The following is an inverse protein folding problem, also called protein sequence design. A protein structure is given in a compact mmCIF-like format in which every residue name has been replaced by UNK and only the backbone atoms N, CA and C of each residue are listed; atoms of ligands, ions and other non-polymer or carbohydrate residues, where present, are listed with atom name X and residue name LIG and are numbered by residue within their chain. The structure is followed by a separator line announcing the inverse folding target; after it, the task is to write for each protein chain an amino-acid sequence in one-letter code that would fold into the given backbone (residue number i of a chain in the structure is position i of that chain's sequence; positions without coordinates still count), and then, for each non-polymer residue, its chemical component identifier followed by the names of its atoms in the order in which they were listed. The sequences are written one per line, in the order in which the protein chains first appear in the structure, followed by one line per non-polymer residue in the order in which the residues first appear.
data_IF_367578114546
#
_entry.id   IF_367578114546
#
_cell.length_a   1.000
_cell.length_b   1.000
_cell.length_c   1.000
_cell.angle_alpha   90.00
_cell.angle_beta   90.00
_cell.angle_gamma   90.00
#
_symmetry.space_group_name_H-M   'P 1'
#
loop_
_entity.id
_entity.type
_entity.pdbx_description
1 polymer ?
#
# COMPACT_ATOMS: atom_id res chain seq x y z
N UNK A 1 -8.76 10.49 5.37
CA UNK A 1 -9.15 9.71 4.09
C UNK A 1 -11.01 9.82 4.00
N UNK A 2 -11.54 9.94 4.95
CA UNK A 2 -13.21 10.16 5.20
C UNK A 2 -13.22 11.11 3.91
N UNK A 3 -12.81 12.45 4.03
CA UNK A 3 -13.50 13.37 2.75
C UNK A 3 -12.17 13.52 1.49
N UNK A 4 -11.24 12.80 1.19
CA UNK A 4 -9.57 13.30 0.85
C UNK A 4 -9.27 11.61 0.05
N UNK A 5 -10.06 10.73 0.48
CA UNK A 5 -9.75 9.58 0.44
C UNK A 5 -9.06 8.74 -1.27
N UNK A 6 -10.04 9.73 -1.84
CA UNK A 6 -10.27 9.28 -3.51
C UNK A 6 -8.86 9.76 -4.28
N UNK A 7 -8.17 10.66 -4.15
CA UNK A 7 -6.82 11.42 -4.50
C UNK A 7 -5.67 10.66 -4.26
N UNK A 8 -5.59 8.95 -3.13
CA UNK A 8 -4.45 8.61 -2.99
C UNK A 8 -4.88 6.83 -2.81
N UNK A 9 -5.47 6.73 -4.44
CA UNK A 9 -6.25 5.49 -4.70
C UNK A 9 -5.06 4.43 -4.59
N UNK A 10 -3.72 4.66 -4.88
CA UNK A 10 -2.44 3.78 -5.19
C UNK A 10 -2.18 3.82 -3.82
N UNK A 11 -1.68 4.68 -3.38
CA UNK A 11 -1.03 5.20 -2.24
C UNK A 11 -1.85 3.98 -0.75
N UNK A 12 -3.49 4.49 -1.09
CA UNK A 12 -4.09 3.29 0.09
C UNK A 12 -3.82 2.22 -0.42
N UNK A 13 -4.32 1.74 -1.39
CA UNK A 13 -3.97 0.69 -2.01
C UNK A 13 -3.08 -0.69 -1.72
N UNK A 14 -1.47 0.05 -1.94
CA UNK A 14 -0.11 -0.11 -1.41
C UNK A 14 -0.24 -0.72 0.38
N UNK A 15 -0.72 0.49 0.90
CA UNK A 15 -0.69 0.14 2.37
C UNK A 15 -1.70 -0.66 2.57
N UNK A 16 -2.49 -1.55 2.58
CA UNK A 16 -3.56 -1.87 2.74
C UNK A 16 -3.31 -3.83 2.39
N UNK A 17 -2.63 -3.55 0.76
CA UNK A 17 -2.16 -4.89 0.48
C UNK A 17 -0.30 -5.11 2.12
N UNK A 18 0.07 -4.44 1.65
CA UNK A 18 1.14 -4.27 2.95
C UNK A 18 0.15 -4.94 4.22
N UNK A 19 -0.19 -3.99 4.89
CA UNK A 19 -0.98 -4.74 6.08
C UNK A 19 -1.78 -6.09 5.84
N UNK A 20 -2.23 -6.25 5.19
CA UNK A 20 -2.94 -8.31 4.93
C UNK A 20 -2.05 -8.52 4.82
N UNK A 21 -0.70 -8.54 4.02
CA UNK A 21 0.27 -9.64 3.97
C UNK A 21 1.47 -9.83 4.44
N UNK A 22 1.99 -8.90 5.10
CA UNK A 22 2.95 -8.43 5.61
C UNK A 22 3.06 -7.79 7.07
N UNK A 23 2.04 -6.81 7.20
CA UNK A 23 2.91 -6.22 8.31
C UNK A 23 2.82 -6.96 9.97
N UNK A 24 2.08 -8.01 10.52
CA UNK A 24 2.52 -8.41 11.25
C UNK A 24 3.30 -9.34 11.48
N UNK A 25 3.59 -10.14 10.20
CA UNK A 25 4.69 -11.11 10.09
C UNK A 25 6.26 -10.23 10.38
N UNK A 26 6.27 -8.70 9.59
CA UNK A 26 7.45 -7.86 9.46
C UNK A 26 7.70 -7.41 11.35
N UNK A 27 6.58 -6.85 11.73
CA UNK A 27 6.59 -6.60 12.44
C UNK A 27 7.20 -7.80 14.05
N UNK A 28 6.97 -8.97 14.07
CA UNK A 28 7.41 -10.08 14.70
C UNK A 28 8.68 -10.50 14.53
N UNK A 29 9.47 -10.34 13.09
CA UNK A 29 10.74 -10.11 12.67
C UNK A 29 11.49 -9.38 12.90
N UNK A 30 10.94 -8.17 12.87
CA UNK A 30 11.42 -7.08 13.33
C UNK A 30 11.71 -6.77 15.16
N UNK A 31 11.01 -7.39 15.59
CA UNK A 31 11.09 -7.49 17.34
C UNK A 31 12.02 -8.49 17.38
N UNK A 32 12.08 -9.71 16.60
CA UNK A 32 12.92 -10.69 16.72
C UNK A 32 14.64 -10.36 16.27
N UNK A 33 14.75 -9.59 15.22
CA UNK A 33 15.75 -8.85 14.66
C UNK A 33 16.23 -8.18 15.79
N UNK A 34 15.47 -6.81 16.44
CA UNK A 34 16.12 -6.34 17.24
C UNK A 34 16.92 -7.03 18.77
N UNK A 35 16.03 -8.25 19.06
CA UNK A 35 16.37 -8.95 20.20
C UNK A 35 17.90 -9.17 19.64
N UNK A 36 18.14 -10.17 18.80
CA UNK A 36 19.32 -10.70 17.92
C UNK A 36 20.17 -9.37 17.97
N UNK A 37 19.90 -8.80 17.73
CA UNK A 37 20.75 -7.22 17.74
C UNK A 37 21.39 -7.21 19.14
N UNK A 38 20.79 -6.95 20.00
CA UNK A 38 20.92 -6.34 21.70
C UNK A 38 21.49 -7.74 21.99
N UNK A 39 21.39 -9.23 21.41
CA UNK A 39 22.26 -10.40 21.79
C UNK A 39 23.41 -10.47 21.20
N UNK A 40 23.91 -9.63 20.20
CA UNK A 40 25.08 -9.34 19.20
C UNK A 40 25.76 -8.14 20.17
N UNK A 41 25.47 -7.30 20.47
CA UNK A 41 26.01 -6.25 21.48
C UNK A 41 26.55 -6.62 22.33
N UNK A 42 25.45 -7.29 23.27
CA UNK A 42 26.19 -8.08 24.49
C UNK A 42 26.97 -9.12 24.54
N UNK A 43 27.31 -9.71 23.31
CA UNK A 43 28.17 -10.82 23.27
C UNK A 43 29.55 -10.12 22.65
N UNK A 44 29.48 -8.51 21.95
CA UNK A 44 30.55 -8.30 21.08
C UNK A 44 31.29 -7.76 22.62
N UNK A 45 30.65 -7.15 23.65
CA UNK A 45 30.84 -6.53 24.95
C UNK A 45 31.61 -7.39 26.00
N UNK A 46 31.12 -8.72 25.64
CA UNK A 46 31.76 -9.92 26.14
C UNK A 46 32.91 -10.49 25.98
N UNK A 47 33.22 -10.80 24.61
CA UNK A 47 34.16 -10.89 23.88
C UNK A 47 35.09 -9.89 24.12
N UNK A 48 34.69 -8.88 23.69
CA UNK A 48 36.34 -7.46 23.86
C UNK A 48 36.67 -7.87 25.68
N UNK A 49 35.98 -7.99 26.33
CA UNK A 49 36.12 -8.37 27.63
C UNK A 49 37.06 -9.27 27.66
N UNK A 50 36.91 -10.39 27.20
CA UNK A 50 38.05 -11.74 27.20
C UNK A 50 39.06 -11.38 26.70
N UNK A 51 39.56 -10.76 25.47
CA UNK A 51 40.73 -10.47 24.40
C UNK A 51 40.96 -9.34 25.80
N UNK A 52 40.79 -8.67 26.58
CA UNK A 52 41.78 -7.68 27.32
C UNK A 52 42.36 -8.24 28.40
N UNK A 53 41.44 -9.25 29.34
CA UNK A 53 41.63 -10.30 30.02
C UNK A 53 43.38 -11.44 29.54
N UNK A 54 43.56 -11.61 28.17
CA UNK A 54 44.51 -11.91 28.11
C UNK A 54 45.82 -11.78 28.10
N UNK A 55 46.82 -11.92 28.83
CA UNK A 55 47.84 -11.70 29.09
C UNK A 55 48.75 -11.24 28.08
N UNK A 56 49.42 -10.35 28.26
CA UNK A 56 49.54 -9.16 27.63
C UNK A 56 48.64 -8.13 26.53
N UNK A 57 47.25 -7.87 26.77
CA UNK A 57 46.51 -7.18 26.38
C UNK A 57 45.78 -5.79 26.67
N UNK A 58 46.82 -5.73 28.30
CA UNK A 58 45.60 -4.94 28.69
C UNK A 58 46.27 -3.58 28.48
N UNK A 59 45.16 -2.63 28.28
CA UNK A 59 44.43 -1.44 27.31
C UNK A 59 44.78 -1.25 26.01
N UNK A 60 44.66 -1.96 25.34
CA UNK A 60 44.60 -2.06 23.49
C UNK A 60 43.16 -2.16 23.69
N UNK A 61 42.74 -1.51 22.48
CA UNK A 61 41.43 -1.84 21.71
C UNK A 61 41.71 -3.61 21.36
N UNK A 62 40.21 -4.05 21.14
CA UNK A 62 40.12 -5.35 19.86
C UNK A 62 40.86 -5.04 18.37
N UNK A 63 41.03 -4.01 17.92
CA UNK A 63 40.96 -3.35 16.36
C UNK A 63 42.77 -2.98 16.54
N UNK A 64 43.53 -2.84 17.86
CA UNK A 64 44.79 -2.84 17.23
C UNK A 64 45.83 -4.11 17.74
N UNK A 65 44.88 -5.03 17.82
CA UNK A 65 45.22 -6.51 18.43
C UNK A 65 45.57 -7.50 17.51
N UNK A 66 44.58 -7.24 16.37
CA UNK A 66 44.89 -8.11 15.23
C UNK A 66 44.57 -7.02 13.81
N UNK A 67 44.99 -7.70 12.53
CA UNK A 67 44.61 -7.12 11.57
C UNK A 67 42.90 -6.94 11.45
N UNK A 68 42.99 -5.88 9.94
CA UNK A 68 41.37 -5.52 9.40
C UNK A 68 40.93 -6.43 9.08
N UNK A 69 41.85 -7.41 7.89
CA UNK A 69 40.71 -8.71 7.88
C UNK A 69 40.76 -9.57 8.86
N UNK A 70 41.61 -10.03 9.61
CA UNK A 70 41.39 -10.92 10.83
C UNK A 70 40.00 -10.65 11.76
N UNK A 71 40.02 -9.08 12.00
CA UNK A 71 38.93 -8.47 12.95
C UNK A 71 37.49 -8.53 12.35
N UNK A 72 37.28 -8.45 10.73
CA UNK A 72 36.46 -8.51 10.14
C UNK A 72 35.61 -9.87 10.53
N UNK A 73 36.72 -11.31 10.06
CA UNK A 73 36.40 -12.59 9.84
C UNK A 73 36.02 -12.57 11.40
N UNK A 74 36.41 -12.38 12.73
CA UNK A 74 36.06 -12.76 13.96
C UNK A 74 34.89 -11.84 14.30
N UNK A 75 34.94 -10.74 13.63
CA UNK A 75 32.95 -10.39 13.93
C UNK A 75 31.93 -10.80 12.98
N UNK A 76 32.19 -11.06 11.92
CA UNK A 76 30.97 -12.08 11.28
C UNK A 76 31.41 -13.44 12.41
N UNK A 77 32.10 -14.04 12.51
CA UNK A 77 32.42 -15.10 12.83
C UNK A 77 31.45 -14.73 14.23
N UNK A 78 31.50 -13.67 15.08
CA UNK A 78 30.70 -13.72 16.32
C UNK A 78 29.32 -13.42 16.14
N UNK A 79 28.67 -12.86 15.18
CA UNK A 79 27.52 -12.67 14.73
C UNK A 79 26.69 -13.88 13.97
N UNK A 80 27.79 -15.14 13.23
CA UNK A 80 27.32 -16.39 12.92
C UNK A 80 26.84 -16.74 14.09
N UNK A 81 27.33 -16.88 14.98
CA UNK A 81 27.53 -17.71 16.38
C UNK A 81 25.98 -17.49 17.30
N UNK A 82 25.75 -15.67 17.40
CA UNK A 82 24.80 -15.50 18.27
C UNK A 82 23.26 -15.25 16.81
N UNK A 83 23.38 -15.32 15.69
CA UNK A 83 22.17 -14.86 15.02
C UNK A 83 21.76 -16.14 14.48
N UNK A 84 20.26 -16.71 14.85
CA UNK A 84 20.15 -17.89 14.31
C UNK A 84 20.30 -17.44 12.12
N UNK A 85 20.75 -18.40 11.84
CA UNK A 85 20.23 -18.26 10.59
C UNK A 85 18.91 -18.45 9.53
N UNK A 86 18.19 -19.22 10.57
CA UNK A 86 16.43 -19.42 9.62
C UNK A 86 15.96 -17.96 10.13
N UNK A 87 15.93 -17.50 11.51
CA UNK A 87 14.91 -15.98 11.45
C UNK A 87 15.49 -15.12 10.65
N UNK A 88 16.96 -14.86 10.47
CA UNK A 88 17.53 -13.84 9.30
C UNK A 88 16.76 -13.96 8.13
N UNK A 89 16.46 -15.55 7.43
CA UNK A 89 16.01 -15.52 6.30
C UNK A 89 14.63 -15.43 6.52
N UNK A 90 13.86 -15.86 7.30
CA UNK A 90 12.63 -15.84 7.74
C UNK A 90 12.20 -14.24 7.65
N UNK A 91 12.78 -13.42 8.51
CA UNK A 91 12.65 -11.99 8.26
C UNK A 91 12.61 -11.50 6.78
N UNK A 92 13.82 -11.57 6.05
CA UNK A 92 13.72 -10.83 4.77
C UNK A 92 13.09 -11.91 3.92
N UNK A 93 12.25 -13.13 4.15
CA UNK A 93 11.52 -13.86 2.86
C UNK A 93 10.19 -12.72 3.76
N UNK A 94 9.53 -12.47 4.74
CA UNK A 94 8.43 -11.79 4.66
C UNK A 94 8.49 -9.94 4.46
N UNK A 95 9.73 -9.82 4.22
CA UNK A 95 10.00 -8.37 3.99
C UNK A 95 9.95 -8.50 2.32
N UNK A 96 10.56 -9.51 2.06
CA UNK A 96 9.79 -9.11 0.14
C UNK A 96 8.58 -10.10 -0.09
N UNK A 97 8.28 -11.14 0.83
CA UNK A 97 6.52 -11.20 0.70
C UNK A 97 5.67 -10.04 0.38
N UNK A 98 6.14 -9.25 1.71
CA UNK A 98 5.13 -7.78 1.86
C UNK A 98 5.10 -6.91 0.42
N UNK A 99 6.58 -6.84 -0.02
CA UNK A 99 6.83 -5.98 -1.18
C UNK A 99 6.06 -6.30 -2.18
N UNK A 100 6.23 -7.71 -2.98
CA UNK A 100 5.39 -8.42 -4.09
C UNK A 100 4.35 -8.74 -3.78
N UNK A 101 3.52 -8.82 -2.13
CA UNK A 101 2.28 -8.19 -2.08
C UNK A 101 1.45 -7.11 -2.60
N UNK A 102 2.09 -5.79 -2.90
CA UNK A 102 1.91 -4.46 -3.13
C UNK A 102 1.84 -4.95 -4.36
N UNK A 103 3.05 -5.01 -5.17
CA UNK A 103 3.41 -4.59 -6.70
C UNK A 103 2.23 -5.81 -7.25
N UNK A 104 2.27 -7.16 -6.84
CA UNK A 104 0.93 -8.00 -6.74
C UNK A 104 -0.92 -7.19 -6.36
N UNK A 105 -0.85 -6.45 -5.85
CA UNK A 105 -2.60 -5.92 -5.63
C UNK A 105 -2.21 -4.62 -7.01
N UNK A 106 -0.84 -4.16 -7.09
CA UNK A 106 -1.65 -2.70 -7.85
C UNK A 106 -1.32 -3.20 -9.18
N UNK A 107 -0.43 -4.24 -9.77
CA UNK A 107 -0.91 -4.94 -10.93
C UNK A 107 -2.08 -5.38 -11.30
N UNK A 108 -2.28 -6.50 -10.29
CA UNK A 108 -3.98 -7.17 -10.25
C UNK A 108 -4.73 -6.16 -10.62
N UNK A 109 -5.03 -5.12 -10.32
CA UNK A 109 -5.94 -3.87 -10.10
C UNK A 109 -6.02 -3.22 -11.62
N UNK A 110 -4.80 -3.28 -12.42
CA UNK A 110 -4.59 -2.09 -13.52
C UNK A 110 -5.24 -3.53 -14.45
N UNK A 111 -4.54 -4.71 -14.35
CA UNK A 111 -5.18 -5.82 -15.22
C UNK A 111 -6.32 -6.12 -15.41
N UNK A 112 -6.95 -6.26 -14.15
CA UNK A 112 -8.79 -6.65 -14.11
C UNK A 112 -9.22 -5.12 -14.26
N UNK A 113 -9.19 -4.08 -14.42
CA UNK A 113 -9.66 -2.93 -15.03
C UNK A 113 -9.67 -2.99 -16.09
N UNK A 114 -8.77 -3.43 -16.84
CA UNK A 114 -8.30 -3.32 -18.47
C UNK A 114 -9.98 -4.66 -18.86
N UNK A 115 -9.26 -5.92 -18.35
CA UNK A 115 -9.88 -6.76 -18.79
C UNK A 115 -11.19 -6.44 -18.66
N UNK A 116 -11.80 -6.16 -17.50
CA UNK A 116 -13.09 -5.90 -17.28
C UNK A 116 -13.57 -4.58 -18.48
N UNK A 117 -13.20 -3.91 -18.68
CA UNK A 117 -13.41 -2.78 -19.25
C UNK A 117 -13.16 -3.42 -21.04
N UNK A 118 -12.68 -4.18 -21.75
CA UNK A 118 -12.51 -4.89 -22.71
C UNK A 118 -13.60 -5.83 -23.11
N UNK A 119 -13.95 -6.49 -22.04
CA UNK A 119 -15.18 -7.29 -21.87
C UNK A 119 -16.66 -6.15 -22.20
N UNK A 120 -16.65 -5.31 -21.58
CA UNK A 120 -17.73 -3.91 -21.52
C UNK A 120 -18.09 -3.62 -22.88
N UNK A 121 -16.43 -3.33 -23.59
CA UNK A 121 -16.45 -2.66 -24.78
C UNK A 121 -17.50 -3.50 -26.04
N UNK A 122 -16.53 -4.88 -25.66
CA UNK A 122 -17.42 -5.87 -26.70
C UNK A 122 -18.96 -6.34 -26.57
N UNK A 123 -19.42 -6.14 -25.40
CA UNK A 123 -21.10 -6.12 -25.15
C UNK A 123 -21.80 -4.84 -25.79
N UNK A 124 -21.35 -3.53 -25.60
CA UNK A 124 -21.34 -2.25 -25.75
C UNK A 124 -21.53 -2.46 -27.38
N UNK A 125 -20.25 -3.20 -28.27
CA UNK A 125 -20.23 -2.94 -29.78
C UNK A 125 -21.26 -3.41 -30.37
N UNK A 126 -21.89 -5.02 -29.79
CA UNK A 126 -22.81 -5.17 -30.48
C UNK A 126 -23.90 -4.52 -30.50
N UNK A 127 -24.38 -3.80 -29.84
CA UNK A 127 -25.67 -2.96 -29.51
C UNK A 127 -25.44 -2.02 -30.10
N UNK A 128 -24.21 -1.13 -30.24
CA UNK A 128 -23.93 0.15 -30.93
C UNK A 128 -23.84 -0.27 -32.62
N UNK A 129 -23.22 -1.52 -32.54
CA UNK A 129 -23.07 -1.58 -34.53
C UNK A 129 -24.85 -2.10 -35.01
N UNK A 130 -25.52 -2.55 -33.85
CA UNK A 130 -27.14 -2.50 -34.46
C UNK A 130 -27.54 -1.09 -34.27
N UNK A 131 -27.46 -0.02 -33.97
CA UNK A 131 -27.82 1.36 -34.09
C UNK A 131 -27.60 2.32 -34.90
N UNK A 132 -25.76 2.11 -34.76
CA UNK A 132 -24.96 3.14 -35.35
C UNK A 132 -24.51 3.00 -36.60
N UNK A 133 -24.22 1.59 -37.06
CA UNK A 133 -23.57 1.21 -37.93
C UNK A 133 -23.88 1.45 -39.61
N UNK A 134 -24.80 2.25 -39.75
CA UNK A 134 -25.29 2.77 -40.78
C UNK A 134 -24.90 3.85 -40.99
N UNK A 135 -25.05 4.69 -40.39
CA UNK A 135 -24.70 6.27 -40.02
C UNK A 135 -23.41 6.55 -40.21
N UNK A 136 -22.57 5.84 -39.70
CA UNK A 136 -21.06 5.65 -39.53
C UNK A 136 -20.72 5.24 -40.98
N UNK A 137 -21.34 4.33 -41.05
CA UNK A 137 -20.94 3.54 -42.95
C UNK A 137 -20.93 4.98 -44.11
N UNK A 138 -21.73 6.05 -43.99
CA UNK A 138 -22.47 7.02 -44.76
C UNK A 138 -21.02 7.97 -44.86
N UNK A 139 -20.64 8.42 -43.15
CA UNK A 139 -19.87 9.08 -42.83
C UNK A 139 -18.40 8.92 -43.28
N UNK A 140 -17.86 7.69 -43.15
CA UNK A 140 -16.46 7.40 -43.92
C UNK A 140 -16.76 6.91 -45.57
N UNK A 141 -17.34 7.51 -45.90
CA UNK A 141 -17.86 7.23 -47.36
C UNK A 141 -16.75 6.10 -48.43
N UNK A 142 -15.74 6.28 -48.67
CA UNK A 142 -15.14 5.71 -49.40
C UNK A 142 -14.17 4.82 -48.59
N UNK A 143 -14.13 5.10 -47.27
CA UNK A 143 -13.25 3.94 -46.41
C UNK A 143 -14.11 3.60 -45.26
N UNK A 144 -15.32 2.70 -45.94
CA UNK A 144 -16.35 2.26 -45.26
C UNK A 144 -15.70 1.02 -44.48
N UNK A 145 -14.51 0.23 -44.77
CA UNK A 145 -13.66 -0.62 -44.51
C UNK A 145 -13.20 -0.22 -42.93
N UNK A 146 -12.92 0.58 -42.68
CA UNK A 146 -12.45 1.27 -41.40
C UNK A 146 -13.58 1.81 -40.52
N UNK A 147 -15.21 1.39 -40.90
CA UNK A 147 -15.76 1.99 -39.64
C UNK A 147 -16.35 0.85 -38.81
N UNK A 148 -16.30 -0.37 -39.17
CA UNK A 148 -16.09 -1.11 -37.88
C UNK A 148 -15.25 -1.59 -37.00
N UNK A 149 -13.81 -1.32 -37.53
CA UNK A 149 -12.54 -1.51 -36.53
C UNK A 149 -12.49 -0.41 -35.66
N UNK A 150 -12.97 0.99 -36.33
CA UNK A 150 -12.96 2.24 -35.23
C UNK A 150 -14.09 2.53 -34.51
N UNK A 151 -15.42 2.08 -35.20
CA UNK A 151 -16.04 1.81 -33.91
C UNK A 151 -15.88 0.81 -32.68
N UNK A 152 -15.19 -0.37 -33.16
CA UNK A 152 -14.73 -1.03 -31.86
C UNK A 152 -13.64 -0.91 -31.18
N UNK A 153 -12.84 -0.30 -31.42
CA UNK A 153 -12.12 0.72 -30.40
C UNK A 153 -12.17 1.70 -29.90
N UNK A 154 -13.63 2.32 -30.59
CA UNK A 154 -14.10 3.42 -29.09
C UNK A 154 -15.12 3.07 -28.20
N UNK A 155 -15.70 1.85 -28.73
CA UNK A 155 -16.31 1.11 -27.66
C UNK A 155 -15.91 0.58 -26.88
N UNK A 156 -14.53 -0.11 -27.24
CA UNK A 156 -13.37 -0.56 -25.89
C UNK A 156 -12.44 0.28 -25.73
N UNK A 157 -12.47 1.83 -25.72
CA UNK A 157 -11.59 2.49 -25.01
C UNK A 157 -12.97 2.97 -24.26
N UNK A 158 -14.31 3.73 -24.37
CA UNK A 158 -14.97 3.99 -23.58
C UNK A 158 -15.81 2.75 -22.60
N UNK A 159 -15.27 1.30 -23.06
CA UNK A 159 -15.27 0.31 -21.69
C UNK A 159 -14.14 0.25 -21.26
N UNK A 160 -13.25 0.83 -21.36
CA UNK A 160 -11.76 0.51 -20.24
C UNK A 160 -12.45 1.81 -19.44
N UNK A 161 -12.41 3.17 -20.00
CA UNK A 161 -12.97 4.10 -19.37
C UNK A 161 -13.87 4.48 -18.44
N UNK A 162 -15.07 3.36 -18.51
CA UNK A 162 -16.20 3.59 -17.49
C UNK A 162 -15.86 2.23 -16.74
N UNK A 163 -15.01 1.41 -16.70
CA UNK A 163 -14.14 -0.02 -15.81
C UNK A 163 -13.56 0.64 -14.90
N UNK A 164 -12.59 1.66 -15.52
CA UNK A 164 -11.41 2.79 -14.86
C UNK A 164 -12.72 3.48 -13.79
N UNK A 165 -13.23 4.40 -14.03
CA UNK A 165 -13.83 5.17 -13.24
C UNK A 165 -14.96 3.97 -12.22
N UNK A 166 -15.53 3.27 -12.93
CA UNK A 166 -15.95 2.28 -11.64
C UNK A 166 -15.12 1.55 -10.45
N UNK A 167 -13.69 1.31 -10.71
CA UNK A 167 -12.73 1.28 -10.12
C UNK A 167 -12.59 2.16 -8.87
N UNK A 168 -12.41 2.96 -9.65
CA UNK A 168 -11.87 4.60 -8.35
C UNK A 168 -13.04 4.95 -7.96
N UNK A 169 -14.46 4.36 -7.84
CA UNK A 169 -15.59 4.65 -6.99
C UNK A 169 -15.53 3.55 -5.96
N UNK A 170 -15.30 2.86 -6.06
CA UNK A 170 -15.30 1.59 -5.25
C UNK A 170 -13.91 1.92 -4.56
N UNK A 171 -12.53 2.28 -4.40
CA UNK A 171 -11.79 2.52 -3.84
C UNK A 171 -12.23 3.98 -2.94
N UNK A 172 -13.36 4.78 -3.39
CA UNK A 172 -13.31 6.09 -3.18
C UNK A 172 -14.30 5.35 -1.16
N UNK A 173 -15.04 4.17 -1.90
CA UNK A 173 -16.15 3.85 -0.95
C UNK A 173 -15.46 3.62 0.52
N UNK A 174 -14.56 2.41 -0.25
CA UNK A 174 -13.22 2.20 1.25
C UNK A 174 -12.77 2.74 1.81
N UNK A 175 -12.55 4.07 1.18
CA UNK A 175 -11.47 5.24 1.94
C UNK A 175 -12.36 5.66 2.85
N UNK A 176 -13.54 5.96 2.14
CA UNK A 176 -14.83 6.93 3.01
C UNK A 176 -14.70 5.64 4.58
N UNK A 177 -15.34 4.51 4.21
CA UNK A 177 -15.70 3.51 5.11
C UNK A 177 -14.22 3.52 6.55
N UNK A 178 -13.18 3.40 6.18
CA UNK A 178 -11.66 3.22 6.95
C UNK A 178 -11.82 4.28 7.37
N UNK A 179 -11.59 5.39 6.30
CA UNK A 179 -11.77 6.86 7.42
C UNK A 179 -12.67 7.09 8.69
N UNK A 180 -13.85 6.54 8.21
CA UNK A 180 -14.82 6.56 9.38
C UNK A 180 -14.09 6.34 10.68
N UNK A 181 -14.10 5.53 10.54
CA UNK A 181 -13.15 3.93 11.19
C UNK A 181 -12.60 4.92 12.49
N UNK A 182 -11.72 5.04 11.67
CA UNK A 182 -10.11 6.15 12.31
C UNK A 182 -10.66 7.62 12.88
N UNK A 183 -11.79 8.70 12.07
CA UNK A 183 -12.10 9.49 12.95
C UNK A 183 -13.10 9.16 15.02
N UNK A 184 -13.70 8.42 14.33
CA UNK A 184 -14.93 7.58 15.69
C UNK A 184 -14.25 7.23 16.81
N UNK A 185 -12.67 6.51 16.37
CA UNK A 185 -11.72 5.87 17.21
C UNK A 185 -10.80 6.94 18.02
N UNK A 186 -10.47 8.04 16.76
CA UNK A 186 -10.00 9.51 17.45
C UNK A 186 -10.78 10.11 18.62
N UNK A 187 -11.96 10.17 18.22
CA UNK A 187 -12.40 10.92 18.63
C UNK A 187 -13.37 10.45 20.43
N UNK A 188 -13.01 9.01 20.24
CA UNK A 188 -12.83 8.27 21.75
C UNK A 188 -11.91 8.30 22.43
N UNK A 189 -10.46 8.56 21.95
CA UNK A 189 -9.71 8.87 22.70
C UNK A 189 -9.27 10.22 23.21
N UNK A 190 -10.13 11.68 22.64
CA UNK A 190 -10.50 12.58 23.44
C UNK A 190 -11.30 12.78 24.03
N UNK A 191 -12.19 11.19 24.61
CA UNK A 191 -13.24 11.86 25.28
C UNK A 191 -12.29 11.33 26.84
N UNK A 192 -12.24 12.51 27.75
CA UNK A 192 -11.54 11.84 29.17
C UNK A 192 -12.59 10.46 29.39
N UNK A 193 -11.40 9.77 30.51
CA UNK A 193 -11.78 8.10 30.95
C UNK A 193 -12.57 8.04 32.16
N UNK A 194 -13.19 9.48 32.47
CA UNK A 194 -13.87 9.36 33.97
C UNK A 194 -14.74 9.52 33.82
N UNK A 195 -15.81 9.39 32.72
CA UNK A 195 -17.10 9.65 32.32
C UNK A 195 -17.81 8.40 31.76
N UNK A 196 -16.81 7.43 31.40
CA UNK A 196 -17.32 6.04 30.21
C UNK A 196 -16.77 5.20 30.66
N UNK A 197 -17.81 3.87 31.08
CA UNK A 197 -17.59 2.05 30.74
C UNK A 197 -17.15 2.39 29.32
N UNK A 198 -16.00 1.16 29.47
CA UNK A 198 -15.41 1.16 28.28
C UNK A 198 -16.49 0.35 26.82
N UNK A 199 -16.71 0.93 26.62
CA UNK A 199 -17.99 1.35 25.77
C UNK A 199 -17.31 0.44 24.13
N UNK A 200 -16.93 -0.41 23.71
CA UNK A 200 -16.45 -1.19 23.23
C UNK A 200 -17.09 -0.58 21.20
N UNK A 201 -16.56 -0.01 20.53
CA UNK A 201 -17.04 0.97 19.42
C UNK A 201 -17.26 -0.15 18.35
N UNK A 202 -16.98 -1.56 18.69
CA UNK A 202 -17.48 -2.29 17.61
C UNK A 202 -18.77 -2.86 17.50
N UNK A 203 -19.00 -3.24 19.01
CA UNK A 203 -20.02 -2.98 19.53
C UNK A 203 -21.33 -2.49 20.02
N UNK A 204 -21.11 -1.06 20.21
CA UNK A 204 -21.80 -0.24 20.13
C UNK A 204 -22.75 0.83 18.79
N UNK A 205 -24.11 0.20 18.90
CA UNK A 205 -25.09 0.60 18.04
C UNK A 205 -24.58 2.35 17.23
N UNK A 206 -24.61 2.92 18.33
CA UNK A 206 -24.28 4.40 18.31
C UNK A 206 -23.14 4.82 17.89
N UNK A 207 -21.99 4.12 17.58
CA UNK A 207 -20.48 4.50 17.05
C UNK A 207 -20.54 3.52 15.93
N UNK A 208 -21.72 2.15 15.70
CA UNK A 208 -21.93 1.47 14.52
C UNK A 208 -22.22 2.99 13.20
N UNK A 209 -23.49 3.47 13.90
CA UNK A 209 -24.47 4.37 13.19
C UNK A 209 -23.80 5.51 12.43
N UNK A 210 -22.75 6.43 13.44
CA UNK A 210 -21.81 7.27 13.29
C UNK A 210 -20.75 7.38 12.10
N UNK A 211 -20.08 5.75 12.77
CA UNK A 211 -18.96 5.48 11.20
C UNK A 211 -20.10 5.35 10.12
N UNK A 212 -20.95 4.77 10.05
CA UNK A 212 -21.84 4.81 8.40
C UNK A 212 -22.26 5.79 8.02
N UNK A 213 -22.94 6.89 8.89
CA UNK A 213 -23.37 8.11 8.58
C UNK A 213 -22.30 8.99 7.80
N UNK A 214 -21.10 9.05 8.61
CA UNK A 214 -19.65 9.80 8.40
C UNK A 214 -19.23 9.07 7.07
N UNK A 215 -19.58 7.56 6.93
CA UNK A 215 -18.74 7.40 5.78
C UNK A 215 -19.54 7.46 4.60
N UNK A 216 -21.19 7.63 4.80
CA UNK A 216 -22.03 8.12 3.40
C UNK A 216 -21.78 9.63 3.42
N UNK A 217 -21.63 10.66 3.98
CA UNK A 217 -21.59 11.54 3.82
C UNK A 217 -20.14 11.95 2.98
N UNK A 218 -19.16 11.48 3.77
CA UNK A 218 -17.64 11.18 2.95
C UNK A 218 -17.73 10.91 1.79
N UNK A 219 -18.17 9.74 1.09
CA UNK A 219 -18.07 9.27 0.07
C UNK A 219 -19.18 9.90 -1.39
N UNK A 220 -19.73 10.85 -0.73
CA UNK A 220 -20.87 11.86 -1.29
C UNK A 220 -20.51 13.17 -1.90
N UNK A 221 -19.72 13.34 -0.90
CA UNK A 221 -18.71 14.74 -0.99
C UNK A 221 -17.64 14.06 -1.79
N UNK A 222 -16.89 13.46 -1.69
CA UNK A 222 -15.84 12.78 -3.04
C UNK A 222 -16.13 13.15 -4.14
N UNK A 223 -17.34 12.16 -4.55
CA UNK A 223 -17.67 11.76 -5.66
C UNK A 223 -18.23 13.54 -6.60
N UNK A 224 -18.74 14.12 -5.46
CA UNK A 224 -19.55 15.01 -5.84
C UNK A 224 -18.29 16.64 -6.21
N UNK A 225 -17.35 16.35 -5.60
CA UNK A 225 -15.81 17.19 -5.57
C UNK A 225 -14.89 16.29 -6.63
N UNK A 226 -14.56 15.67 -7.17
CA UNK A 226 -14.24 14.84 -8.01
C UNK A 226 -12.91 14.35 -7.83
N UNK A 227 -12.67 14.23 -6.36
CA UNK A 227 -11.70 13.63 -6.45
C UNK A 227 -10.44 14.62 -5.74
N UNK A 228 -10.68 15.97 -6.21
CA UNK A 228 -9.59 16.77 -5.81
C UNK A 228 -9.39 17.33 -4.19
N UNK A 229 -8.28 17.20 -3.94
CA UNK A 229 -8.05 18.27 -2.69
C UNK A 229 -8.00 19.36 -2.85
N UNK A 230 -8.39 20.43 -2.37
CA UNK A 230 -8.83 22.04 -2.35
C UNK A 230 -7.42 22.40 -1.51
N UNK A 231 -7.00 24.08 -2.02
CA UNK A 231 -6.43 24.50 -1.24
C UNK A 231 -6.58 25.41 -0.18
N UNK A 232 -5.84 25.34 1.09
CA UNK A 232 -4.18 24.93 1.00
C UNK A 232 -4.21 23.74 1.26
N UNK A 233 -4.95 22.63 1.56
CA UNK A 233 -4.84 21.30 2.03
C UNK A 233 -4.14 20.89 0.77
N UNK A 234 -3.90 20.91 -0.11
CA UNK A 234 -2.94 20.15 -1.41
C UNK A 234 -1.88 20.75 -1.28
N UNK A 235 -1.20 21.39 -0.42
CA UNK A 235 0.33 21.78 -0.20
C UNK A 235 0.50 21.16 1.04
N UNK A 236 -0.11 20.92 1.74
CA UNK A 236 0.26 19.97 3.35
C UNK A 236 -0.04 18.62 2.81
N UNK A 237 -0.54 17.86 2.03
CA UNK A 237 -0.25 16.68 1.59
C UNK A 237 -0.14 16.76 0.41
N UNK A 238 0.54 17.41 -0.04
CA UNK A 238 1.37 17.63 -1.63
C UNK A 238 2.39 16.38 -1.59
N UNK A 239 3.49 15.86 -0.89
CA UNK A 239 4.04 14.59 -0.87
C UNK A 239 3.52 13.43 -0.90
N UNK A 240 2.52 13.30 -0.32
CA UNK A 240 1.31 12.24 -0.69
C UNK A 240 1.25 11.92 -2.16
N UNK A 241 0.52 13.26 -2.53
CA UNK A 241 0.26 13.34 -4.05
C UNK A 241 1.31 12.78 -4.68
N UNK A 242 2.48 13.42 -4.60
CA UNK A 242 3.57 13.20 -5.17
C UNK A 242 3.87 11.42 -5.54
N UNK A 243 4.02 10.97 -4.12
CA UNK A 243 4.20 9.26 -3.94
C UNK A 243 2.57 8.42 -4.67
N UNK A 244 1.44 8.99 -4.74
CA UNK A 244 0.69 8.45 -5.40
C UNK A 244 0.83 8.35 -6.80
N UNK A 245 1.35 9.49 -7.42
CA UNK A 245 1.50 9.78 -8.75
C UNK A 245 2.50 8.99 -9.06
N UNK A 246 3.46 8.73 -8.64
CA UNK A 246 4.87 8.14 -9.04
C UNK A 246 4.66 6.45 -8.85
N UNK A 247 3.76 5.71 -7.89
CA UNK A 247 3.22 4.55 -7.35
C UNK A 247 2.20 3.71 -9.08
N UNK A 248 1.53 5.24 -9.05
CA UNK A 248 0.60 5.15 -10.47
C UNK A 248 1.21 5.21 -11.77
N UNK A 249 2.32 5.41 -11.99
CA UNK A 249 3.39 5.61 -13.08
C UNK A 249 3.48 4.11 -13.16
N UNK A 250 4.29 4.01 -11.95
CA UNK A 250 5.31 1.98 -11.86
C UNK A 250 4.24 1.17 -11.66
N UNK A 251 2.62 1.44 -12.15
CA UNK A 251 1.56 0.95 -12.67
C UNK A 251 1.90 0.05 -13.60
N UNK A 252 2.11 1.45 -14.45
CA UNK A 252 1.60 1.33 -15.74
C UNK A 252 2.49 1.11 -16.92
N UNK A 253 3.74 1.14 -16.25
CA UNK A 253 5.36 1.14 -16.77
C UNK A 253 5.74 -0.64 -16.61
#
# INVERSE_FOLDING_TARGET
MVFYGGSFTYLIAAIEAYHLSGWEKTKKCYSELYRNYSNVVEADAADDRKLQEKDGAEGKTPEEMMSDEDYLNHKLDLVLKVISPQQAFDAAAAILAGFFAIVATLKYGAAASITLGVAMGFMFEKAVKLVCQRDVQYLFGEHRAWASPVLSALCCIAGVTLSSVMGETAFVLYSALKGSDFVVHACKDLVPRESTEQVDSDTDMACVLAKLVLAVLGFVKQVAWGYGVWFPLNLVVSPFLIADWVLGAAVVW
#
